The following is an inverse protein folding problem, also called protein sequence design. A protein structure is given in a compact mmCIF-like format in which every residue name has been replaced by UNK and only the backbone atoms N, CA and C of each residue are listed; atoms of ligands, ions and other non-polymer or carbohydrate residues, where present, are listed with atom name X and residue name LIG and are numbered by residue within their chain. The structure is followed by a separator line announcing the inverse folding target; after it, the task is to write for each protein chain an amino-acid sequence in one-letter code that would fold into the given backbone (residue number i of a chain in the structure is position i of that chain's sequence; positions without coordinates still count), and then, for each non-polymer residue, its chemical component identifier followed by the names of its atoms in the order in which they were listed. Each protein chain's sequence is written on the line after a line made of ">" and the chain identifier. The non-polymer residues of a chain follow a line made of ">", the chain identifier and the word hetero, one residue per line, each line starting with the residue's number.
data_IF_576599589845
#
_entry.id   IF_576599589845
#
_cell.length_a   1.000
_cell.length_b   1.000
_cell.length_c   1.000
_cell.angle_alpha   90.00
_cell.angle_beta   90.00
_cell.angle_gamma   90.00
#
_symmetry.space_group_name_H-M   'P 1'
#
loop_
_entity.id
_entity.type
_entity.pdbx_description
1 polymer ?
#
# COMPACT_ATOMS: atom_id res chain seq x y z
N UNK A 1 -10.32 4.58 -17.10
CA UNK A 1 -11.26 3.10 -16.40
C UNK A 1 -12.64 3.02 -16.75
N UNK A 2 -13.19 1.51 -17.80
CA UNK A 2 -14.56 1.96 -18.02
C UNK A 2 -15.56 1.45 -16.75
N UNK A 3 -16.98 1.32 -16.54
CA UNK A 3 -17.75 1.02 -15.77
C UNK A 3 -17.43 -0.65 -15.74
N UNK A 4 -17.14 -1.27 -16.94
CA UNK A 4 -17.19 -2.90 -17.39
C UNK A 4 -16.05 -3.14 -16.51
N UNK A 5 -14.85 -2.42 -16.47
CA UNK A 5 -13.42 -2.89 -15.92
C UNK A 5 -13.84 -2.87 -14.14
N UNK A 6 -14.30 -1.82 -13.61
CA UNK A 6 -14.51 -1.35 -11.96
C UNK A 6 -15.48 -2.83 -12.08
N UNK A 7 -16.27 -3.54 -13.00
CA UNK A 7 -17.20 -4.52 -12.62
C UNK A 7 -16.57 -5.79 -12.60
N UNK A 8 -15.73 -6.15 -13.20
CA UNK A 8 -14.73 -7.42 -13.77
C UNK A 8 -13.44 -7.09 -12.06
N UNK A 9 -13.14 -6.33 -11.92
CA UNK A 9 -12.22 -6.41 -11.00
C UNK A 9 -13.09 -6.28 -9.38
N UNK A 10 -14.15 -5.93 -8.66
CA UNK A 10 -15.12 -6.22 -7.99
C UNK A 10 -15.73 -7.87 -8.29
N UNK A 11 -15.67 -8.61 -9.24
CA UNK A 11 -16.34 -9.84 -9.07
C UNK A 11 -15.19 -10.49 -8.98
N UNK A 12 -13.42 -10.36 -9.41
CA UNK A 12 -12.40 -11.42 -9.50
C UNK A 12 -12.11 -10.83 -8.13
N UNK A 13 -11.84 -9.76 -7.14
CA UNK A 13 -11.85 -9.70 -5.82
C UNK A 13 -12.58 -10.74 -5.01
N UNK A 14 -13.60 -10.40 -5.20
CA UNK A 14 -14.93 -11.09 -4.41
C UNK A 14 -14.69 -12.68 -4.45
N UNK A 15 -14.61 -13.36 -5.78
CA UNK A 15 -13.86 -14.68 -5.57
C UNK A 15 -13.05 -15.32 -4.90
N UNK A 16 -11.83 -14.20 -5.11
CA UNK A 16 -10.63 -14.55 -4.38
C UNK A 16 -10.64 -14.21 -2.89
N UNK A 17 -11.85 -12.99 -2.33
CA UNK A 17 -11.61 -13.19 -0.84
C UNK A 17 -12.83 -14.19 -0.51
N UNK A 18 -13.73 -14.67 -1.00
CA UNK A 18 -14.41 -16.03 -0.31
C UNK A 18 -13.14 -16.90 -0.38
N UNK A 19 -12.41 -17.44 -1.15
CA UNK A 19 -11.05 -18.27 -0.94
C UNK A 19 -9.95 -18.02 -0.11
N UNK A 20 -10.12 -16.82 0.53
CA UNK A 20 -9.05 -16.27 1.01
C UNK A 20 -7.44 -15.74 0.19
N UNK A 21 -7.56 -16.22 -0.99
CA UNK A 21 -6.32 -16.35 -1.88
C UNK A 21 -6.50 -14.93 -2.44
N UNK A 22 -7.10 -13.64 -2.40
CA UNK A 22 -6.66 -12.19 -2.87
C UNK A 22 -7.57 -11.27 -2.40
N UNK A 23 -7.24 -9.72 -2.04
CA UNK A 23 -7.58 -9.41 -1.76
C UNK A 23 -7.47 -7.75 -2.47
N UNK A 24 -8.56 -6.76 -2.16
CA UNK A 24 -8.14 -5.42 -2.99
C UNK A 24 -7.59 -4.18 -1.86
N UNK A 25 -6.72 -4.04 -1.95
CA UNK A 25 -6.51 -2.68 -1.41
C UNK A 25 -6.53 -1.42 -2.29
N UNK A 26 -6.45 -0.40 -1.41
CA UNK A 26 -6.66 1.15 -2.07
C UNK A 26 -5.38 1.55 -1.62
N UNK A 27 -4.82 2.11 -2.63
CA UNK A 27 -3.50 3.26 -3.14
C UNK A 27 -3.87 4.42 -2.97
N UNK A 28 -3.43 5.17 -2.02
CA UNK A 28 -3.34 6.87 -2.04
C UNK A 28 -2.25 7.45 -2.79
N UNK A 29 -2.64 8.18 -3.83
CA UNK A 29 -1.65 8.78 -4.11
C UNK A 29 -1.52 10.71 -4.77
N UNK A 30 -0.31 11.39 -4.60
CA UNK A 30 -0.71 12.89 -4.77
C UNK A 30 -0.33 12.82 -6.20
N UNK A 31 -1.06 13.21 -6.84
CA UNK A 31 -1.12 14.13 -8.22
C UNK A 31 -0.86 15.62 -8.09
N UNK A 32 0.28 15.60 -9.00
CA UNK A 32 1.02 17.51 -9.08
C UNK A 32 0.78 17.24 -10.39
N UNK A 33 0.66 18.19 -11.04
CA UNK A 33 0.43 18.59 -12.59
C UNK A 33 -0.06 20.05 -12.60
N UNK A 34 1.81 20.89 -13.59
CA UNK A 34 1.64 22.09 -14.00
C UNK A 34 1.26 21.98 -14.98
N UNK A 35 0.64 23.31 -14.72
CA UNK A 35 -0.33 23.88 -15.98
C UNK A 35 -0.27 25.15 -16.67
N UNK A 36 0.15 25.33 -17.49
CA UNK A 36 0.56 26.52 -18.54
C UNK A 36 -0.35 27.63 -18.34
N UNK A 37 -1.25 28.48 -17.71
CA UNK A 37 -2.13 29.08 -18.35
C UNK A 37 -2.22 30.54 -18.46
N UNK A 38 -2.33 30.74 -19.96
CA UNK A 38 -2.91 31.65 -20.88
C UNK A 38 -3.64 32.71 -20.36
N UNK A 39 -3.28 34.09 -19.29
CA UNK A 39 -4.40 34.91 -19.11
C UNK A 39 -4.15 35.77 -20.01
N UNK A 40 -5.67 36.68 -20.57
CA UNK A 40 -5.00 37.49 -21.29
C UNK A 40 -4.75 38.87 -20.79
N UNK A 41 -4.07 39.75 -21.20
CA UNK A 41 -3.29 40.18 -20.62
C UNK A 41 -1.88 40.31 -19.44
N UNK A 42 -2.06 39.23 -18.96
CA UNK A 42 -0.90 39.13 -18.05
C UNK A 42 -0.01 38.23 -18.51
N UNK A 43 -0.02 37.17 -19.44
CA UNK A 43 1.31 36.35 -19.83
C UNK A 43 1.16 34.89 -19.53
N UNK A 44 1.97 34.05 -19.31
CA UNK A 44 2.28 32.98 -19.09
C UNK A 44 2.05 32.68 -17.44
N UNK A 45 1.13 32.48 -16.77
CA UNK A 45 1.50 32.11 -15.79
C UNK A 45 1.74 30.78 -15.78
N UNK A 46 2.05 29.95 -14.67
CA UNK A 46 2.65 28.59 -13.64
C UNK A 46 1.73 28.38 -12.94
N UNK A 47 0.69 27.94 -13.13
CA UNK A 47 0.08 27.01 -12.07
C UNK A 47 -0.02 25.80 -11.75
N UNK A 48 0.48 25.32 -10.31
CA UNK A 48 0.62 24.21 -10.03
C UNK A 48 -0.70 23.32 -9.29
N UNK A 49 -1.55 22.38 -9.72
CA UNK A 49 -2.58 22.18 -9.76
C UNK A 49 -2.40 20.54 -8.67
N UNK A 50 -2.72 20.80 -7.61
CA UNK A 50 -2.90 19.13 -6.45
C UNK A 50 -4.08 19.00 -6.52
N UNK A 51 -3.57 17.67 -6.73
CA UNK A 51 -4.84 17.04 -6.11
C UNK A 51 -4.28 15.34 -5.55
N UNK A 52 -5.52 14.43 -5.23
CA UNK A 52 -5.62 13.15 -4.72
C UNK A 52 -6.03 12.16 -5.47
N UNK A 53 -5.22 11.23 -6.11
CA UNK A 53 -5.81 9.68 -6.98
C UNK A 53 -6.05 8.63 -5.83
N UNK A 54 -7.18 8.13 -6.10
CA UNK A 54 -7.01 6.55 -5.43
C UNK A 54 -7.04 5.60 -6.51
N UNK A 55 -6.25 4.59 -6.30
CA UNK A 55 -5.79 3.73 -7.18
C UNK A 55 -6.61 2.27 -6.46
N UNK A 56 -7.33 1.58 -7.15
CA UNK A 56 -7.32 0.22 -6.26
C UNK A 56 -6.36 -1.19 -6.75
N UNK A 57 -5.89 -1.98 -6.34
CA UNK A 57 -5.52 -2.84 -7.20
C UNK A 57 -5.72 -4.10 -5.99
N UNK A 58 -5.56 -5.78 -6.63
CA UNK A 58 -5.50 -6.73 -6.08
C UNK A 58 -4.22 -7.01 -5.34
N UNK A 59 -4.21 -8.12 -4.31
CA UNK A 59 -2.97 -8.99 -3.45
C UNK A 59 -3.37 -10.00 -3.39
N UNK A 60 -2.29 -10.54 -3.13
CA UNK A 60 -2.87 -12.11 -2.61
C UNK A 60 -1.81 -12.80 -1.36
N UNK A 61 -2.65 -13.53 -0.70
CA UNK A 61 -2.07 -13.82 0.92
C UNK A 61 -2.37 -12.73 1.45
N UNK A 62 -3.29 -12.12 1.78
CA UNK A 62 -3.87 -11.07 2.62
C UNK A 62 -3.71 -11.23 3.71
N UNK A 63 -2.16 -10.88 4.54
CA UNK A 63 -2.93 -10.26 6.32
C UNK A 63 -4.13 -9.31 6.36
N UNK A 64 -4.44 -10.05 7.38
CA UNK A 64 -5.74 -9.38 8.17
C UNK A 64 -5.34 -7.75 8.44
N UNK A 65 -6.64 -6.74 7.93
CA UNK A 65 -6.06 -5.28 7.66
C UNK A 65 -4.65 -4.81 7.29
N UNK A 66 -4.17 -5.36 6.24
CA UNK A 66 -3.31 -5.52 5.26
C UNK A 66 -3.53 -4.49 4.29
N UNK A 67 -3.15 -2.79 4.20
CA UNK A 67 -3.31 -1.88 3.36
C UNK A 67 -4.68 -1.51 3.19
N UNK A 68 -5.34 -1.30 4.67
CA UNK A 68 -6.17 -0.54 4.96
C UNK A 68 -5.79 0.95 5.08
N UNK A 69 -6.10 1.75 3.77
CA UNK A 69 -6.25 3.06 4.06
C UNK A 69 -7.20 4.08 4.35
N UNK A 70 -8.22 3.39 4.67
CA UNK A 70 -9.10 3.97 5.63
C UNK A 70 -9.50 5.38 5.80
N UNK A 71 -8.38 5.17 7.16
CA UNK A 71 -7.49 6.24 8.38
C UNK A 71 -6.54 7.02 7.37
N UNK A 72 -6.13 6.64 6.64
CA UNK A 72 -5.62 7.68 5.70
C UNK A 72 -6.66 8.79 4.60
N UNK A 73 -6.88 8.12 4.15
CA UNK A 73 -7.79 8.62 3.28
C UNK A 73 -8.78 10.08 3.82
N UNK A 74 -9.63 9.11 5.59
CA UNK A 74 -10.02 10.22 6.01
C UNK A 74 -8.80 11.50 6.77
N UNK A 75 -8.03 11.20 7.01
CA UNK A 75 -7.53 12.28 7.47
C UNK A 75 -6.99 13.47 6.16
N UNK A 76 -6.87 12.43 4.80
CA UNK A 76 -7.01 13.45 3.72
C UNK A 76 -7.84 14.34 3.73
N UNK A 77 -9.22 14.00 4.03
CA UNK A 77 -10.43 14.05 3.77
C UNK A 77 -10.63 15.82 4.67
N UNK A 78 -10.09 15.15 5.94
CA UNK A 78 -10.51 16.47 6.56
C UNK A 78 -9.39 17.42 6.44
N UNK A 79 -8.13 17.19 5.61
CA UNK A 79 -6.92 18.20 5.63
C UNK A 79 -6.68 18.53 6.87
N UNK A 80 -6.56 17.68 7.70
CA UNK A 80 -5.53 17.53 8.68
C UNK A 80 -4.21 18.03 8.89
N UNK A 81 -3.43 17.83 7.51
CA UNK A 81 -2.43 18.34 7.33
C UNK A 81 -2.01 19.74 6.70
N UNK A 82 -3.18 20.91 6.16
CA UNK A 82 -3.29 21.64 5.55
C UNK A 82 -2.18 22.56 6.28
N UNK A 83 -2.41 22.80 7.83
CA UNK A 83 -1.75 23.61 8.66
C UNK A 83 0.02 23.10 8.58
N UNK A 84 0.37 22.02 8.55
CA UNK A 84 1.70 21.19 8.79
C UNK A 84 2.99 21.80 7.88
N UNK A 85 4.06 22.20 9.01
CA UNK A 85 5.37 22.96 8.38
C UNK A 85 6.15 21.43 8.44
N UNK A 86 7.26 22.06 7.83
CA UNK A 86 8.29 20.90 7.41
C UNK A 86 8.79 20.18 8.74
N UNK A 87 8.91 20.72 9.86
CA UNK A 87 9.36 20.34 11.32
C UNK A 87 8.17 19.19 11.85
N UNK A 88 6.87 19.90 11.72
CA UNK A 88 5.75 18.88 11.66
C UNK A 88 5.96 17.51 11.06
N UNK A 89 5.93 17.84 9.57
CA UNK A 89 6.12 16.29 9.48
C UNK A 89 6.85 15.63 9.25
N UNK A 90 7.96 16.43 9.56
CA UNK A 90 9.18 15.30 10.23
C UNK A 90 9.14 14.37 11.63
N UNK A 91 8.21 15.78 12.67
CA UNK A 91 7.67 14.63 13.53
C UNK A 91 6.86 13.69 13.47
N UNK A 92 5.70 13.96 12.66
CA UNK A 92 4.47 13.17 12.71
C UNK A 92 5.04 11.63 11.56
N UNK A 93 5.95 11.66 10.85
CA UNK A 93 6.83 10.21 10.30
C UNK A 93 7.19 9.45 12.35
N UNK A 94 6.64 8.16 11.48
CA UNK A 94 6.49 6.99 12.32
C UNK A 94 7.81 6.22 12.53
N UNK A 95 9.05 6.42 12.65
CA UNK A 95 10.30 6.83 12.47
C UNK A 95 10.54 5.26 12.98
N UNK A 96 10.31 4.67 13.99
CA UNK A 96 10.17 3.48 14.62
C UNK A 96 9.57 1.67 13.55
N UNK A 97 8.53 2.55 12.67
CA UNK A 97 7.88 1.51 11.88
C UNK A 97 9.42 1.36 10.92
N UNK A 98 9.38 2.65 10.38
CA UNK A 98 10.17 2.84 8.93
C UNK A 98 11.52 2.33 9.83
N UNK A 99 12.33 2.41 10.90
CA UNK A 99 13.79 1.54 11.13
C UNK A 99 13.44 0.13 11.42
N UNK A 100 12.24 -0.32 11.42
CA UNK A 100 11.75 -2.21 11.57
C UNK A 100 12.05 -2.71 10.62
N UNK A 101 10.86 -1.77 9.39
CA UNK A 101 10.87 -2.50 8.11
C UNK A 101 12.57 -2.32 7.55
N UNK A 102 12.94 -1.28 7.66
CA UNK A 102 14.91 -1.44 6.99
C UNK A 102 15.54 -2.71 7.51
N UNK A 103 15.29 -2.67 9.18
CA UNK A 103 16.44 -3.86 9.86
C UNK A 103 15.79 -5.02 8.65
N UNK A 104 14.60 -5.13 8.68
CA UNK A 104 14.13 -6.75 8.16
C UNK A 104 14.14 -7.02 6.82
N UNK A 105 14.11 -5.55 5.48
CA UNK A 105 14.94 -5.50 4.44
C UNK A 105 16.11 -5.94 4.64
N UNK A 106 16.89 -5.59 5.83
CA UNK A 106 18.61 -5.49 5.29
C UNK A 106 18.69 -7.12 5.84
N UNK A 107 18.14 -7.56 6.73
CA UNK A 107 18.16 -9.06 7.41
C UNK A 107 17.83 -9.90 6.14
N UNK A 108 16.93 -9.58 5.34
CA UNK A 108 16.21 -10.67 4.37
C UNK A 108 17.26 -10.16 2.80
N UNK A 109 17.70 -8.90 2.92
CA UNK A 109 18.69 -9.02 1.51
C UNK A 109 20.07 -9.70 1.68
N UNK A 110 20.55 -9.40 3.29
CA UNK A 110 22.09 -10.19 3.60
C UNK A 110 21.51 -11.22 4.58
N UNK A 111 22.02 -12.87 3.72
CA UNK A 111 22.00 -14.10 4.93
C UNK A 111 23.48 -13.16 5.62
N UNK A 112 23.10 -12.82 6.46
CA UNK A 112 24.18 -13.06 7.73
C UNK A 112 25.15 -14.63 7.78
N UNK A 113 25.80 -15.10 7.81
CA UNK A 113 26.45 -16.19 7.68
C UNK A 113 25.40 -17.31 8.74
N UNK A 114 24.44 -18.00 8.64
CA UNK A 114 23.91 -18.51 9.58
C UNK A 114 24.96 -19.51 10.55
N UNK A 115 24.79 -19.38 11.60
CA UNK A 115 26.39 -20.27 11.95
C UNK A 115 26.32 -22.02 11.87
N UNK A 116 26.85 -22.30 11.11
CA UNK A 116 26.68 -24.02 10.96
C UNK A 116 26.99 -24.50 12.25
N UNK A 117 25.49 -25.22 12.83
CA UNK A 117 25.22 -25.13 13.39
C UNK A 117 24.13 -25.88 13.97
N UNK A 118 23.23 -25.38 13.44
CA UNK A 118 21.76 -25.68 14.25
C UNK A 118 20.64 -25.56 12.56
N UNK A 119 20.08 -26.64 12.43
CA UNK A 119 19.83 -27.56 11.60
C UNK A 119 17.99 -26.65 11.13
N UNK A 120 17.82 -26.46 10.10
CA UNK A 120 16.84 -25.79 9.59
C UNK A 120 15.65 -26.96 9.68
N UNK A 121 15.31 -26.61 11.18
CA UNK A 121 13.70 -27.64 10.73
C UNK A 121 12.88 -26.55 9.24
N UNK A 122 12.75 -27.33 8.29
CA UNK A 122 12.17 -26.38 7.30
C UNK A 122 10.29 -26.64 7.85
N UNK A 123 10.04 -25.39 7.64
CA UNK A 123 8.68 -25.44 7.70
C UNK A 123 7.81 -25.83 6.41
N UNK A 124 8.30 -26.86 5.79
CA UNK A 124 7.74 -27.32 4.15
C UNK A 124 7.64 -28.90 4.89
N UNK A 125 7.21 -29.28 5.85
CA UNK A 125 7.07 -30.75 6.42
C UNK A 125 5.73 -30.65 6.82
N UNK A 126 4.31 -30.19 6.75
CA UNK A 126 3.15 -30.78 6.79
C UNK A 126 2.13 -30.20 5.70
N UNK A 127 2.32 -31.03 4.63
CA UNK A 127 1.08 -30.93 3.52
C UNK A 127 0.86 -32.72 3.67
N UNK A 128 0.78 -33.18 4.48
CA UNK A 128 -0.18 -34.65 4.71
C UNK A 128 -1.94 -34.56 5.28
N UNK A 129 -2.45 -34.21 3.92
CA UNK A 129 -3.64 -35.07 3.52
C UNK A 129 -4.72 -35.83 5.06
N UNK A 130 -5.63 -35.06 5.21
CA UNK A 130 -6.57 -35.45 6.71
C UNK A 130 -7.80 -35.68 5.81
N UNK A 131 -8.52 -35.92 5.11
CA UNK A 131 -9.48 -36.19 4.76
C UNK A 131 -10.28 -37.92 4.77
N UNK A 132 -11.13 -38.35 5.11
CA UNK A 132 -11.51 -39.47 4.93
C UNK A 132 -10.33 -40.62 6.05
N UNK A 133 -11.27 -41.30 7.21
CA UNK A 133 -12.24 -42.08 7.25
C UNK A 133 -12.72 -42.14 8.91
N UNK A 134 -14.03 -42.56 8.84
CA UNK A 134 -15.07 -43.46 8.80
C UNK A 134 -14.52 -44.36 9.85
#
# INVERSE_FOLDING_TARGET
>A
MSAADKNTLQVKTRLGAERGDAAAGKLVDNIQYYDVVHEHGLGRENELKAGTACTVFEYYDPQPGAFDAQDHIDRICKQDRQSMNTASIFDDIYWLHIQNITELHFRNLHPLPRPVGQASHSLDDEFHIGALVG
#
